data_IF_139391157938
#
_entry.id   IF_139391157938
#
_cell.length_a   1.000
_cell.length_b   1.000
_cell.length_c   1.000
_cell.angle_alpha   90.00
_cell.angle_beta   90.00
_cell.angle_gamma   90.00
#
_symmetry.space_group_name_H-M   'P 1'
#
loop_
_entity.id
_entity.type
_entity.pdbx_description
1 polymer ?
#
# COMPACT_ATOMS: atom_id res chain seq x y z
N UNK A 1 -10.14 -8.60 -7.15
CA UNK A 1 -10.83 -7.95 -6.15
C UNK A 1 -10.89 -6.75 -6.05
N UNK A 2 -11.20 -5.21 -5.97
CA UNK A 2 -10.94 -3.95 -5.62
C UNK A 2 -9.99 -4.16 -4.33
N UNK A 3 -9.17 -2.92 -4.58
CA UNK A 3 -8.73 -2.52 -3.04
C UNK A 3 -9.73 -2.05 -2.23
N UNK A 4 -10.82 -1.51 -2.38
CA UNK A 4 -11.82 -1.53 -1.67
C UNK A 4 -12.78 -2.51 -0.65
N UNK A 5 -12.65 -3.62 -1.75
CA UNK A 5 -13.35 -4.84 -1.27
C UNK A 5 -12.35 -5.43 -0.40
N UNK A 6 -10.64 -5.67 -0.47
CA UNK A 6 -10.00 -5.47 0.25
C UNK A 6 -10.26 -5.38 1.54
N UNK A 7 -10.40 -4.16 1.96
CA UNK A 7 -10.21 -2.71 3.12
C UNK A 7 -11.59 -3.01 3.58
N UNK A 8 -12.89 -3.35 2.85
CA UNK A 8 -14.06 -3.61 3.54
C UNK A 8 -14.22 -4.86 4.69
N UNK A 9 -13.34 -6.12 3.68
CA UNK A 9 -13.06 -7.10 4.37
C UNK A 9 -12.25 -7.02 5.48
N UNK A 10 -11.39 -6.17 5.61
CA UNK A 10 -10.73 -5.99 6.66
C UNK A 10 -11.23 -5.78 7.63
N UNK A 11 -11.82 -4.23 7.34
CA UNK A 11 -12.43 -3.47 9.06
C UNK A 11 -13.66 -4.51 9.06
N UNK A 12 -14.02 -5.09 8.38
CA UNK A 12 -15.44 -6.42 9.30
C UNK A 12 -14.34 -7.44 9.59
N UNK A 13 -13.29 -7.59 9.59
CA UNK A 13 -12.50 -8.48 10.38
C UNK A 13 -12.34 -8.12 11.63
N UNK A 14 -11.42 -6.46 11.67
CA UNK A 14 -11.20 -5.77 12.64
C UNK A 14 -11.90 -6.28 14.03
N UNK A 15 -13.20 -5.73 13.68
CA UNK A 15 -14.79 -5.41 14.49
C UNK A 15 -15.63 -6.26 14.18
N UNK A 16 -15.19 -7.65 14.06
CA UNK A 16 -15.88 -8.52 14.13
C UNK A 16 -16.65 -8.91 15.56
N UNK A 17 -17.95 -9.25 15.50
CA UNK A 17 -18.96 -8.87 16.80
C UNK A 17 -19.31 -7.79 16.91
N UNK A 18 -19.12 -6.19 16.67
CA UNK A 18 -19.45 -5.07 16.60
C UNK A 18 -20.48 -4.85 15.14
N UNK A 19 -21.39 -4.53 15.45
CA UNK A 19 -22.51 -3.99 14.16
C UNK A 19 -21.60 -2.46 13.80
N UNK A 20 -21.11 -2.68 12.35
CA UNK A 20 -21.02 -1.42 12.02
C UNK A 20 -22.37 -0.47 11.07
N UNK A 21 -22.62 0.47 11.04
CA UNK A 21 -23.29 1.24 10.19
C UNK A 21 -22.24 1.62 8.87
N UNK A 22 -23.05 1.72 7.72
CA UNK A 22 -22.54 1.80 6.10
C UNK A 22 -21.74 2.29 6.35
N UNK A 23 -21.60 3.85 6.94
CA UNK A 23 -21.56 5.31 6.80
C UNK A 23 -20.10 5.06 7.64
N UNK A 24 -19.57 4.25 8.64
CA UNK A 24 -18.82 4.29 10.05
C UNK A 24 -17.53 3.12 8.91
N UNK A 25 -18.08 2.41 8.18
CA UNK A 25 -17.17 1.29 7.53
C UNK A 25 -16.81 2.07 5.97
N UNK A 26 -17.66 3.01 5.58
CA UNK A 26 -17.09 4.13 4.49
C UNK A 26 -16.21 4.68 4.80
N UNK A 27 -16.13 5.30 6.22
CA UNK A 27 -15.09 6.48 6.54
C UNK A 27 -13.92 5.89 6.84
N UNK A 28 -14.47 4.71 7.70
CA UNK A 28 -12.89 3.65 7.94
C UNK A 28 -11.96 3.32 6.96
N UNK A 29 -12.43 2.36 5.33
CA UNK A 29 -12.11 2.57 4.19
C UNK A 29 -11.46 3.47 3.91
N UNK A 30 -11.99 4.90 3.85
CA UNK A 30 -11.32 6.01 3.47
C UNK A 30 -10.06 6.26 3.69
N UNK A 31 -9.89 6.03 5.80
CA UNK A 31 -8.89 6.64 6.11
C UNK A 31 -7.87 5.30 5.70
N UNK A 32 -8.46 3.80 5.72
CA UNK A 32 -7.46 2.69 5.39
C UNK A 32 -6.95 2.90 3.81
N UNK A 33 -7.49 3.31 3.10
CA UNK A 33 -6.95 3.84 1.76
C UNK A 33 -5.80 5.08 2.11
N UNK A 34 -5.77 5.85 2.46
CA UNK A 34 -4.75 6.52 2.60
C UNK A 34 -3.63 6.39 3.59
N UNK A 35 -3.81 5.44 4.06
CA UNK A 35 -2.94 4.68 4.97
C UNK A 35 -2.35 3.35 4.11
N UNK A 36 -2.84 2.43 3.48
CA UNK A 36 -2.44 1.76 2.31
C UNK A 36 -1.62 2.61 1.54
N UNK A 37 -2.06 3.47 0.78
CA UNK A 37 -1.60 3.98 -0.21
C UNK A 37 0.23 5.02 0.46
N UNK A 38 0.35 5.12 1.14
CA UNK A 38 1.23 5.50 2.47
C UNK A 38 2.01 4.07 2.47
N UNK A 39 1.39 3.41 3.40
CA UNK A 39 2.34 1.93 3.45
C UNK A 39 3.01 1.60 1.84
N UNK A 40 2.57 1.07 1.25
CA UNK A 40 2.90 0.88 -0.41
C UNK A 40 3.93 1.56 -0.54
N UNK A 41 3.74 2.94 -0.60
CA UNK A 41 4.56 3.87 -0.96
C UNK A 41 6.17 4.08 -0.23
N UNK A 42 6.01 3.76 1.52
CA UNK A 42 6.72 3.03 2.12
C UNK A 42 7.85 1.70 1.47
N UNK A 43 6.93 0.72 1.67
CA UNK A 43 7.66 -0.50 0.85
C UNK A 43 8.32 0.10 0.15
N UNK A 44 8.11 0.67 -1.22
CA UNK A 44 8.86 0.79 -2.46
C UNK A 44 9.82 1.59 -2.40
N UNK A 45 9.99 2.38 -1.24
CA UNK A 45 11.03 3.47 -0.68
C UNK A 45 12.27 2.70 -0.46
N UNK A 46 11.62 1.07 0.80
CA UNK A 46 12.60 0.47 1.23
C UNK A 46 12.80 -0.58 0.27
N UNK A 47 12.21 -1.38 -0.26
CA UNK A 47 12.89 -1.91 -1.82
C UNK A 47 14.08 -1.46 -2.56
N UNK A 48 13.85 0.08 -3.01
CA UNK A 48 14.56 0.66 -3.65
C UNK A 48 16.02 1.38 -2.63
N UNK A 49 15.72 1.34 -2.20
CA UNK A 49 16.87 1.80 -0.88
C UNK A 49 17.88 0.50 -0.87
N UNK A 50 17.41 -0.68 0.16
CA UNK A 50 17.65 -2.05 -0.01
C UNK A 50 18.60 -1.96 -1.19
N UNK A 51 18.15 -2.19 -2.74
CA UNK A 51 18.66 -2.76 -3.55
C UNK A 51 19.69 -1.76 -3.95
N UNK A 52 19.29 -0.19 -3.84
CA UNK A 52 20.60 0.83 -4.93
C UNK A 52 20.20 1.98 -4.23
N UNK A 53 20.85 2.94 -2.96
CA UNK A 53 20.35 4.31 -2.69
C UNK A 53 20.18 5.07 -3.90
N UNK A 54 20.88 5.23 -4.85
CA UNK A 54 20.55 6.25 -5.90
C UNK A 54 18.83 5.96 -7.01
N UNK A 55 18.57 4.73 -6.46
CA UNK A 55 17.82 4.45 -6.95
C UNK A 55 16.48 5.13 -5.95
N UNK A 56 16.71 4.78 -4.99
CA UNK A 56 15.62 5.84 -3.76
C UNK A 56 15.97 7.20 -4.11
N UNK A 57 16.74 8.19 -4.50
CA UNK A 57 17.12 9.57 -4.43
C UNK A 57 16.53 9.64 -6.02
N UNK A 58 16.17 8.56 -6.92
CA UNK A 58 15.76 9.00 -8.23
C UNK A 58 14.15 8.61 -8.51
N UNK A 59 13.40 7.85 -8.00
CA UNK A 59 12.07 7.79 -7.43
C UNK A 59 11.80 8.81 -6.55
N UNK A 60 12.33 8.96 -5.70
CA UNK A 60 12.16 10.79 -4.73
C UNK A 60 12.34 12.07 -5.77
N UNK A 61 12.92 11.80 -6.67
CA UNK A 61 12.79 13.24 -7.60
C UNK A 61 11.74 12.62 -8.66
N UNK A 62 11.21 11.32 -9.31
CA UNK A 62 10.31 11.86 -9.90
C UNK A 62 9.11 11.72 -8.98
N UNK A 63 8.82 11.62 -7.98
CA UNK A 63 7.25 11.39 -7.45
C UNK A 63 7.74 13.52 -6.68
N UNK A 64 8.58 13.92 -6.86
CA UNK A 64 8.77 15.28 -6.42
C UNK A 64 8.65 16.27 -7.62
N UNK A 65 9.42 15.79 -8.60
CA UNK A 65 8.65 16.45 -9.80
C UNK A 65 7.45 16.57 -10.67
N UNK A 66 7.23 16.97 -12.12
CA UNK A 66 6.06 17.15 -12.31
C UNK A 66 5.65 15.86 -13.74
N UNK A 67 6.04 14.86 -13.14
CA UNK A 67 6.33 13.61 -13.88
C UNK A 67 4.87 12.79 -13.38
N UNK A 68 5.01 12.28 -14.73
CA UNK A 68 3.77 11.67 -14.64
C UNK A 68 3.20 10.49 -13.93
N UNK A 69 2.12 9.91 -14.01
CA UNK A 69 1.83 8.54 -13.40
C UNK A 69 2.45 6.97 -13.81
N UNK A 70 2.45 7.10 -15.50
CA UNK A 70 3.00 6.17 -16.10
C UNK A 70 4.42 5.99 -15.98
N UNK A 71 5.33 7.58 -15.99
CA UNK A 71 6.67 7.39 -15.63
C UNK A 71 7.13 6.55 -15.07
N UNK A 72 6.34 7.10 -13.44
CA UNK A 72 6.48 6.66 -12.23
C UNK A 72 6.44 5.28 -12.02
N UNK A 73 5.02 4.35 -12.92
CA UNK A 73 4.73 3.45 -12.87
C UNK A 73 5.54 2.48 -13.53
N UNK A 74 6.41 2.83 -15.04
CA UNK A 74 7.33 2.16 -15.91
C UNK A 74 8.75 2.30 -14.68
N UNK A 75 8.96 3.26 -14.18
CA UNK A 75 10.27 2.72 -13.09
C UNK A 75 9.82 2.07 -12.15
N UNK A 76 9.21 1.93 -11.05
CA UNK A 76 8.96 1.00 -10.73
C UNK A 76 8.78 -0.79 -10.57
N UNK A 77 8.52 -0.74 -12.07
CA UNK A 77 8.27 -2.38 -12.92
C UNK A 77 9.30 -2.52 -13.62
N UNK A 78 10.13 -1.65 -13.78
CA UNK A 78 11.55 -1.81 -14.12
C UNK A 78 12.36 -2.31 -12.72
N UNK A 79 11.99 -1.65 -11.83
CA UNK A 79 13.28 -1.98 -10.65
C UNK A 79 12.61 -2.91 -10.00
N UNK A 80 11.27 -3.06 -10.08
CA UNK A 80 10.86 -4.26 -8.86
C UNK A 80 10.27 -5.35 -9.83
N UNK A 81 10.77 -6.18 -10.57
CA UNK A 81 10.39 -7.03 -11.49
C UNK A 81 9.47 -8.21 -11.25
N UNK A 82 9.14 -8.52 -10.11
CA UNK A 82 7.98 -9.04 -9.35
C UNK A 82 7.24 -8.38 -8.89
N UNK A 83 6.33 -7.28 -9.25
CA UNK A 83 5.60 -6.15 -8.56
C UNK A 83 4.44 -6.73 -8.34
N UNK A 84 3.80 -7.99 -9.07
CA UNK A 84 2.88 -8.55 -7.98
C UNK A 84 3.05 -9.66 -7.14
N UNK A 85 4.30 -10.62 -6.25
CA UNK A 85 4.49 -10.80 -5.41
C UNK A 85 4.77 -9.51 -4.52
N UNK A 86 5.73 -8.56 -4.86
CA UNK A 86 5.74 -7.43 -4.05
C UNK A 86 4.46 -7.00 -3.59
N UNK A 87 3.51 -6.90 -4.25
CA UNK A 87 2.22 -6.11 -3.90
C UNK A 87 1.48 -6.89 -2.86
N UNK A 88 1.59 -8.10 -3.39
CA UNK A 88 0.97 -9.34 -2.45
C UNK A 88 1.74 -9.34 -1.17
N UNK A 89 2.54 -9.38 -1.11
CA UNK A 89 3.22 -9.02 0.45
C UNK A 89 2.95 -8.23 1.04
N UNK A 90 3.33 -6.83 0.41
CA UNK A 90 2.57 -5.39 1.12
C UNK A 90 1.15 -6.01 1.39
N UNK A 91 0.50 -6.13 0.74
CA UNK A 91 -1.09 -6.45 1.39
C UNK A 91 -0.92 -6.87 2.51
N UNK A 92 -0.63 -8.05 2.57
CA UNK A 92 -0.41 -9.06 3.65
C UNK A 92 0.53 -8.76 4.91
N UNK A 93 1.38 -7.87 4.43
CA UNK A 93 2.30 -7.33 6.10
C UNK A 93 1.04 -6.20 6.81
N UNK A 94 0.61 -5.40 5.50
CA UNK A 94 -0.40 -4.33 5.79
C UNK A 94 -1.88 -4.84 6.32
N UNK A 95 -2.19 -5.90 6.11
CA UNK A 95 -3.46 -6.82 6.83
C UNK A 95 -2.86 -7.25 8.30
N UNK A 96 -1.85 -7.75 8.45
CA UNK A 96 -1.46 -8.10 9.69
C UNK A 96 -1.52 -7.34 10.87
N UNK A 97 -0.42 -5.63 10.44
CA UNK A 97 -0.31 -4.87 11.25
C UNK A 97 -1.73 -4.70 11.50
N UNK A 98 -2.50 -4.19 10.70
CA UNK A 98 -3.74 -3.70 11.46
C UNK A 98 -4.56 -4.49 12.06
N UNK A 99 -4.64 -5.72 11.80
CA UNK A 99 -4.92 -6.57 12.59
C UNK A 99 -4.15 -7.01 13.85
N UNK A 100 -3.17 -6.37 13.93
CA UNK A 100 -2.58 -6.70 15.45
C UNK A 100 -1.50 -8.05 15.22
N UNK A 101 -1.47 -8.50 14.36
CA UNK A 101 -1.18 -9.79 13.85
C UNK A 101 0.44 -9.58 13.59
N UNK A 102 0.92 -8.98 14.53
CA UNK A 102 2.41 -8.87 14.37
C UNK A 102 2.98 -10.17 14.60
N UNK A 103 3.82 -10.54 13.52
CA UNK A 103 4.60 -11.95 13.20
C UNK A 103 5.50 -12.16 14.48
#
# INVERSE_FOLDING_TARGET
MAIDDFLTALVKQKHSGIALEAYQVADMVRDLTDRLTKFITLNILTELATKNQALLTKFQSLTKGNTTPEIVRAFIEREIPDGAAFLAKTLTDFRALYLGKTA
#
